data_IF_401264789064
#
_entry.id   IF_401264789064
#
_cell.length_a   1.000
_cell.length_b   1.000
_cell.length_c   1.000
_cell.angle_alpha   90.00
_cell.angle_beta   90.00
_cell.angle_gamma   90.00
#
_symmetry.space_group_name_H-M   'P 1'
#
loop_
_entity.id
_entity.type
_entity.pdbx_description
1 polymer ?
#
# COMPACT_ATOMS: atom_id res chain seq x y z
N UNK A 1 -4.99 3.33 32.75
CA UNK A 1 -4.75 2.62 31.90
C UNK A 1 -4.79 3.06 30.90
N UNK A 2 -5.41 3.97 30.14
CA UNK A 2 -5.47 5.08 28.52
C UNK A 2 -4.46 5.76 28.89
N UNK A 3 -4.25 6.97 30.27
CA UNK A 3 -3.30 7.69 30.29
C UNK A 3 -2.01 7.26 29.86
N UNK A 4 -1.06 6.15 29.86
CA UNK A 4 -0.24 5.85 29.19
C UNK A 4 -0.23 4.89 27.71
N UNK A 5 -1.15 5.19 27.17
CA UNK A 5 -1.24 4.45 25.36
C UNK A 5 -0.68 6.02 25.03
N UNK A 6 -1.12 6.85 25.49
CA UNK A 6 -0.93 8.50 24.80
C UNK A 6 -0.28 9.14 25.31
N UNK A 7 0.95 8.44 25.84
CA UNK A 7 2.87 8.95 26.09
C UNK A 7 3.38 8.90 25.03
N UNK A 8 3.33 9.90 24.32
CA UNK A 8 4.29 10.54 23.31
C UNK A 8 5.22 11.01 23.58
N UNK A 9 6.43 11.42 23.30
CA UNK A 9 7.21 12.21 23.88
C UNK A 9 6.97 13.61 22.92
N UNK A 10 7.68 14.71 23.23
CA UNK A 10 7.51 15.50 22.12
C UNK A 10 8.37 15.68 21.15
N UNK A 11 9.22 15.18 21.39
CA UNK A 11 9.76 14.51 19.97
C UNK A 11 9.47 13.47 19.25
N UNK A 12 8.49 12.98 19.41
CA UNK A 12 8.06 12.05 18.29
C UNK A 12 6.86 12.09 18.18
N UNK A 13 6.30 13.29 18.73
CA UNK A 13 5.06 14.17 17.77
C UNK A 13 4.80 14.12 16.34
N UNK A 14 5.63 14.81 15.75
CA UNK A 14 6.02 15.21 14.49
C UNK A 14 6.12 13.63 13.96
N UNK A 15 6.83 13.19 13.90
CA UNK A 15 6.98 11.94 12.85
C UNK A 15 5.73 11.05 13.25
N UNK A 16 5.53 10.60 14.51
CA UNK A 16 4.20 10.04 14.51
C UNK A 16 2.63 10.81 13.85
N UNK A 17 2.51 12.21 13.67
CA UNK A 17 1.77 12.36 12.85
C UNK A 17 1.87 12.28 11.59
N UNK A 18 3.11 12.46 10.90
CA UNK A 18 3.08 12.89 9.48
C UNK A 18 3.18 10.76 9.04
N UNK A 19 3.36 9.67 10.19
CA UNK A 19 3.05 8.54 9.42
C UNK A 19 1.20 8.13 9.91
N UNK A 20 1.01 8.66 11.09
CA UNK A 20 -0.74 8.70 10.94
C UNK A 20 -1.21 9.17 9.60
N UNK A 21 -0.74 10.06 9.07
CA UNK A 21 -1.39 10.75 8.08
C UNK A 21 -0.88 10.43 7.26
N UNK A 22 0.00 9.44 6.59
CA UNK A 22 0.74 9.26 5.44
C UNK A 22 0.05 7.41 5.47
N UNK A 23 -0.33 7.03 6.93
CA UNK A 23 -1.18 5.71 6.85
C UNK A 23 -2.69 5.89 6.36
N UNK A 24 -3.19 6.87 7.07
CA UNK A 24 -4.49 7.54 6.47
C UNK A 24 -4.42 7.67 5.28
N UNK A 25 -3.93 8.28 4.01
CA UNK A 25 -3.96 8.51 2.80
C UNK A 25 -3.78 7.46 2.00
N UNK A 26 -2.60 6.20 2.36
CA UNK A 26 -2.75 4.83 1.93
C UNK A 26 -3.87 4.06 1.58
N UNK A 27 -4.53 3.99 2.75
CA UNK A 27 -5.65 3.16 3.33
C UNK A 27 -6.99 3.95 2.56
N UNK A 28 -7.13 5.19 3.05
CA UNK A 28 -8.06 5.59 1.60
C UNK A 28 -8.15 5.48 0.40
N UNK A 29 -6.98 5.75 -0.45
CA UNK A 29 -6.59 5.19 -1.33
C UNK A 29 -6.60 3.91 -1.82
N UNK A 30 -6.36 2.91 -1.13
CA UNK A 30 -6.87 1.71 -0.52
C UNK A 30 -8.06 1.49 -1.11
N UNK A 31 -8.67 1.63 0.11
CA UNK A 31 -10.34 1.16 -0.30
C UNK A 31 -10.96 2.13 -1.05
N UNK A 32 -11.15 3.19 -1.54
CA UNK A 32 -11.39 4.00 -3.17
C UNK A 32 -11.13 3.40 -4.39
N UNK A 33 -9.76 3.06 -4.25
CA UNK A 33 -9.04 2.23 -5.21
C UNK A 33 -9.77 0.83 -5.97
N UNK A 34 -9.75 0.17 -4.56
CA UNK A 34 -10.28 -1.30 -4.86
C UNK A 34 -11.80 -1.21 -5.10
N UNK A 35 -12.57 -0.24 -4.59
CA UNK A 35 -14.10 -0.14 -4.86
C UNK A 35 -14.07 0.34 -6.08
N UNK A 36 -13.40 1.71 -7.41
CA UNK A 36 -13.48 1.61 -8.57
C UNK A 36 -13.12 0.38 -9.00
N UNK A 37 -11.97 -0.36 -9.30
CA UNK A 37 -11.31 -1.69 -9.69
C UNK A 37 -12.72 -2.76 -9.66
N UNK A 38 -13.17 -2.95 -8.76
CA UNK A 38 -14.25 -4.00 -8.35
C UNK A 38 -15.59 -3.82 -9.23
N UNK A 39 -16.04 -1.96 -9.44
CA UNK A 39 -16.97 -1.46 -10.09
C UNK A 39 -16.33 -1.62 -11.59
N UNK A 40 -15.34 -1.19 -12.13
CA UNK A 40 -14.93 -1.24 -13.18
C UNK A 40 -15.24 -2.79 -13.95
N UNK A 41 -14.35 -3.75 -13.21
CA UNK A 41 -14.25 -5.01 -13.45
C UNK A 41 -15.65 -5.58 -13.81
N UNK A 42 -16.70 -5.40 -12.99
CA UNK A 42 -17.98 -6.21 -12.78
C UNK A 42 -19.00 -5.31 -13.48
N UNK A 43 -18.66 -4.31 -14.21
CA UNK A 43 -19.54 -3.94 -15.57
C UNK A 43 -18.89 -4.92 -16.68
N UNK A 44 -17.81 -5.22 -16.77
CA UNK A 44 -17.77 -5.84 -18.22
C UNK A 44 -17.56 -6.80 -18.13
N UNK A 45 -16.88 -7.50 -17.01
CA UNK A 45 -16.68 -8.93 -16.77
C UNK A 45 -17.97 -9.19 -15.75
N UNK A 46 -18.03 -10.94 -15.82
CA UNK A 46 -19.22 -11.68 -14.82
C UNK A 46 -18.14 -11.95 -13.49
N UNK A 47 -18.72 -11.88 -12.29
CA UNK A 47 -18.24 -12.05 -11.21
C UNK A 47 -17.71 -13.51 -11.26
N UNK A 48 -17.66 -14.34 -11.92
CA UNK A 48 -17.25 -15.93 -12.04
C UNK A 48 -16.13 -15.38 -11.76
N UNK A 49 -15.41 -14.66 -13.05
CA UNK A 49 -14.09 -14.59 -12.58
C UNK A 49 -13.06 -13.93 -12.02
N UNK A 50 -13.86 -13.59 -10.79
CA UNK A 50 -13.44 -12.83 -9.81
C UNK A 50 -12.15 -13.77 -9.08
N UNK A 51 -12.43 -15.02 -8.94
CA UNK A 51 -11.57 -16.05 -8.05
C UNK A 51 -10.38 -15.96 -8.75
N UNK A 52 -10.45 -16.10 -10.37
CA UNK A 52 -9.28 -16.42 -10.89
C UNK A 52 -8.68 -15.04 -11.47
N UNK A 53 -8.51 -13.73 -10.84
CA UNK A 53 -8.12 -12.78 -10.11
C UNK A 53 -7.72 -12.52 -9.65
N UNK A 54 -8.03 -13.08 -8.45
CA UNK A 54 -7.34 -13.60 -6.79
C UNK A 54 -5.73 -14.21 -7.23
N UNK A 55 -6.20 -15.45 -7.98
CA UNK A 55 -5.43 -16.26 -8.25
C UNK A 55 -3.95 -15.38 -8.70
N UNK A 56 -4.55 -15.06 -9.84
CA UNK A 56 -3.47 -13.62 -10.74
C UNK A 56 -2.40 -13.21 -10.15
N UNK A 57 -3.40 -12.13 -9.16
CA UNK A 57 -3.14 -11.32 -7.86
C UNK A 57 -1.91 -12.09 -7.00
N UNK A 58 -1.96 -13.13 -6.58
CA UNK A 58 -1.89 -13.80 -5.97
C UNK A 58 0.19 -14.21 -6.58
N UNK A 59 -0.30 -14.46 -7.72
CA UNK A 59 1.34 -15.17 -8.25
C UNK A 59 2.24 -13.93 -8.39
N UNK A 60 1.76 -12.66 -8.93
CA UNK A 60 2.14 -11.40 -9.38
C UNK A 60 2.63 -11.51 -7.77
N UNK A 61 2.10 -10.67 -6.88
CA UNK A 61 2.54 -10.57 -6.07
C UNK A 61 3.87 -11.54 -4.98
N UNK A 62 3.70 -12.69 -5.23
CA UNK A 62 4.86 -13.95 -5.40
C UNK A 62 6.18 -13.28 -6.16
N UNK A 63 6.15 -12.85 -7.34
CA UNK A 63 6.95 -12.17 -8.41
C UNK A 63 7.57 -11.25 -7.93
N UNK A 64 6.52 -9.93 -7.53
CA UNK A 64 7.02 -8.83 -7.30
C UNK A 64 7.86 -8.57 -5.66
N UNK A 65 7.09 -9.06 -4.67
CA UNK A 65 8.09 -9.42 -3.30
C UNK A 65 9.21 -9.75 -3.49
N UNK A 66 9.74 -11.33 -4.37
CA UNK A 66 10.88 -11.49 -4.07
C UNK A 66 12.00 -10.43 -5.45
N UNK A 67 11.22 -10.00 -6.18
CA UNK A 67 12.02 -8.77 -7.32
C UNK A 67 12.36 -7.58 -5.87
N UNK A 68 11.47 -7.41 -5.19
CA UNK A 68 11.71 -6.11 -4.56
C UNK A 68 12.61 -6.19 -3.45
N UNK A 69 12.54 -7.59 -2.58
CA UNK A 69 13.73 -8.34 -1.77
C UNK A 69 14.87 -8.24 -2.36
N UNK A 70 15.16 -8.65 -3.60
CA UNK A 70 16.68 -8.43 -4.11
C UNK A 70 16.85 -7.32 -4.42
N UNK A 71 16.25 -6.34 -4.62
CA UNK A 71 16.40 -5.09 -5.20
C UNK A 71 16.72 -4.14 -3.64
N UNK A 72 15.87 -4.66 -3.11
CA UNK A 72 15.51 -3.23 -1.56
C UNK A 72 16.99 -3.84 -0.34
N UNK A 73 17.74 -5.02 -0.57
CA UNK A 73 18.76 -4.90 0.08
C UNK A 73 19.98 -3.64 -0.06
N UNK A 74 20.22 -3.66 1.26
CA UNK A 74 21.14 -2.11 1.77
C UNK A 74 20.51 -0.50 1.28
N UNK A 75 19.53 -0.88 1.22
CA UNK A 75 18.74 0.52 0.12
C UNK A 75 17.93 1.10 1.07
N UNK A 76 17.96 2.55 1.15
CA UNK A 76 17.36 3.49 2.22
C UNK A 76 15.37 2.95 1.52
N UNK A 77 14.87 2.68 2.64
CA UNK A 77 13.19 1.97 2.33
C UNK A 77 12.70 3.45 2.22
N UNK A 78 12.45 4.68 2.46
CA UNK A 78 12.24 6.01 2.38
C UNK A 78 11.81 6.07 0.72
N UNK A 79 13.57 6.57 0.17
CA UNK A 79 13.90 6.36 -1.04
C UNK A 79 13.13 5.19 -1.74
N UNK A 80 13.28 4.08 -1.73
CA UNK A 80 12.49 2.80 -2.21
C UNK A 80 10.62 3.24 -2.55
N UNK A 81 10.45 4.07 -1.61
CA UNK A 81 8.70 4.16 -0.98
C UNK A 81 8.26 5.56 -2.33
N UNK A 82 9.43 6.65 -1.82
CA UNK A 82 9.25 7.59 -2.77
C UNK A 82 9.27 7.29 -5.18
N UNK A 83 10.35 6.31 -4.91
CA UNK A 83 10.07 5.91 -5.95
C UNK A 83 9.02 4.57 -6.44
N UNK A 84 8.77 4.01 -6.04
CA UNK A 84 7.31 3.07 -6.21
C UNK A 84 5.82 3.82 -5.99
N UNK A 85 5.92 4.52 -5.40
CA UNK A 85 5.20 5.90 -5.20
C UNK A 85 4.92 6.55 -6.65
N UNK A 86 6.15 6.92 -7.47
CA UNK A 86 6.02 7.86 -8.62
C UNK A 86 5.94 6.48 -9.66
N UNK A 87 6.19 5.65 -9.48
CA UNK A 87 5.58 4.46 -10.89
C UNK A 87 4.88 3.94 -10.49
N UNK A 88 3.99 4.01 -9.13
CA UNK A 88 2.80 3.59 -9.43
C UNK A 88 1.78 4.90 -9.99
N UNK A 89 1.61 5.63 -9.48
CA UNK A 89 1.22 7.11 -10.17
C UNK A 89 1.03 7.45 -11.29
N UNK A 90 2.18 7.28 -12.13
CA UNK A 90 2.49 7.00 -13.82
C UNK A 90 1.84 6.29 -14.18
N UNK A 91 1.63 4.83 -13.59
CA UNK A 91 1.18 3.94 -14.14
C UNK A 91 -0.03 4.07 -14.35
N UNK A 92 -0.99 4.68 -13.11
CA UNK A 92 -2.34 4.85 -12.78
C UNK A 92 -2.77 5.97 -14.20
N UNK A 93 -1.99 6.82 -14.12
CA UNK A 93 -2.32 7.87 -15.00
C UNK A 93 -2.11 6.99 -16.46
N UNK A 94 -1.31 6.37 -16.58
CA UNK A 94 -1.21 5.39 -18.08
C UNK A 94 -2.50 4.88 -18.38
N UNK A 95 -2.94 3.96 -17.37
CA UNK A 95 -3.93 3.40 -17.23
C UNK A 95 -5.47 3.98 -17.86
N UNK A 96 -5.70 5.05 -17.34
CA UNK A 96 -6.69 6.11 -17.84
C UNK A 96 -6.94 6.53 -19.14
N UNK A 97 -6.17 6.42 -20.23
CA UNK A 97 -5.65 6.40 -21.43
C UNK A 97 -6.38 5.07 -22.58
N UNK A 98 -5.93 3.97 -21.92
CA UNK A 98 -6.24 2.46 -22.51
C UNK A 98 -6.89 1.47 -21.82
N UNK A 99 -8.29 1.79 -20.66
CA UNK A 99 -8.84 1.27 -20.07
C UNK A 99 -10.20 0.63 -20.83
N UNK A 100 -9.72 -0.32 -22.27
CA UNK A 100 -10.56 -1.19 -22.58
C UNK A 100 -10.03 -2.15 -22.96
N UNK A 101 -11.18 -3.47 -22.97
CA UNK A 101 -10.64 -5.27 -23.58
C UNK A 101 -9.74 -5.54 -22.04
N UNK A 102 -8.65 -6.22 -22.52
CA UNK A 102 -7.28 -6.86 -22.02
C UNK A 102 -7.00 -5.74 -20.21
N UNK A 103 -7.37 -4.38 -20.85
CA UNK A 103 -6.37 -3.85 -19.49
C UNK A 103 -7.04 -3.59 -19.05
N UNK A 104 -8.07 -4.40 -18.50
CA UNK A 104 -9.32 -3.95 -17.38
C UNK A 104 -8.87 -4.91 -16.43
N UNK A 105 -8.76 -6.17 -16.73
CA UNK A 105 -8.36 -7.20 -15.63
C UNK A 105 -6.96 -6.72 -15.30
N UNK A 106 -5.37 -6.64 -16.28
CA UNK A 106 -4.54 -5.95 -15.81
C UNK A 106 -4.28 -4.85 -14.86
N UNK A 107 -5.51 -3.94 -15.19
CA UNK A 107 -6.08 -2.77 -14.13
C UNK A 107 -6.08 -3.30 -12.98
N UNK A 108 -7.38 -4.68 -12.74
CA UNK A 108 -7.63 -5.47 -11.65
C UNK A 108 -6.53 -5.76 -10.49
N UNK A 109 -5.36 -6.61 -11.63
CA UNK A 109 -4.81 -6.85 -10.66
C UNK A 109 -3.78 -5.74 -10.20
N UNK A 110 -3.22 -4.86 -11.30
CA UNK A 110 -2.61 -3.41 -10.59
C UNK A 110 -2.88 -3.18 -9.63
N UNK A 111 -4.08 -2.91 -9.48
CA UNK A 111 -4.73 -1.52 -8.46
C UNK A 111 -4.78 -2.80 -6.80
N UNK A 112 -4.43 -3.95 -6.95
CA UNK A 112 -4.30 -4.74 -5.99
C UNK A 112 -3.18 -4.88 -5.59
N UNK A 113 -2.09 -4.82 -6.23
CA UNK A 113 -0.59 -4.88 -6.38
C UNK A 113 -0.13 -3.46 -5.46
N UNK A 114 -1.07 -2.62 -6.31
CA UNK A 114 -0.79 -0.78 -5.46
C UNK A 114 -0.87 -0.80 -3.94
N UNK A 115 -2.25 -1.47 -3.42
CA UNK A 115 -3.06 -1.60 -2.45
C UNK A 115 -1.81 -2.05 -1.34
N UNK A 116 -1.59 -3.63 -1.68
CA UNK A 116 -0.62 -4.39 -1.06
C UNK A 116 0.41 -3.99 -0.66
N UNK A 117 1.63 -3.10 -1.69
CA UNK A 117 2.72 -3.21 -1.84
C UNK A 117 2.52 -2.15 -1.09
N UNK A 118 1.67 -1.23 -1.29
CA UNK A 118 2.14 1.11 -0.49
C UNK A 118 2.03 0.20 1.49
N UNK A 119 1.23 -1.02 1.42
CA UNK A 119 1.27 -1.45 2.56
C UNK A 119 2.30 -1.58 3.38
N UNK A 120 2.53 -2.35 2.46
CA UNK A 120 3.96 -3.54 2.85
C UNK A 120 5.56 -2.40 2.96
N UNK A 121 5.46 -1.48 2.21
CA UNK A 121 6.44 -0.13 2.12
C UNK A 121 6.11 0.89 3.42
N UNK A 122 5.44 0.98 3.96
CA UNK A 122 4.58 1.64 4.82
C UNK A 122 5.24 1.40 5.88
N UNK A 123 5.00 0.16 6.28
CA UNK A 123 5.23 -0.73 7.12
C UNK A 123 6.79 -1.28 8.01
N UNK A 124 7.84 -1.40 6.43
CA UNK A 124 8.85 -0.98 6.37
C UNK A 124 9.84 -0.08 6.83
N UNK A 125 8.91 1.24 5.87
CA UNK A 125 9.91 2.40 6.49
C UNK A 125 9.57 2.71 8.25
N UNK A 126 8.12 2.73 8.60
CA UNK A 126 7.97 2.78 10.01
C UNK A 126 8.99 2.71 10.75
N UNK A 127 9.06 0.32 10.26
CA UNK A 127 9.88 -0.29 11.31
C UNK A 127 10.87 0.31 11.53
N UNK A 128 12.07 1.24 9.70
CA UNK A 128 13.20 1.74 10.04
C UNK A 128 13.44 2.89 11.04
N UNK A 129 12.19 3.77 11.46
CA UNK A 129 12.52 4.88 11.86
C UNK A 129 11.93 4.40 13.76
N UNK A 130 11.23 3.56 14.06
CA UNK A 130 11.23 3.46 15.90
C UNK A 130 11.63 2.27 15.79
N UNK A 131 12.08 2.17 17.20
CA UNK A 131 13.07 0.70 17.91
C UNK A 131 11.68 0.11 18.47
N UNK A 132 11.85 -1.22 18.82
CA UNK A 132 10.86 -2.13 19.08
C UNK A 132 10.32 -1.93 20.31
N UNK A 133 10.90 -1.23 21.59
CA UNK A 133 10.24 -0.33 22.33
C UNK A 133 9.24 0.57 22.28
N UNK A 134 9.57 1.62 21.24
CA UNK A 134 8.58 2.43 20.85
C UNK A 134 7.67 2.01 19.55
N UNK A 135 7.86 1.29 18.99
CA UNK A 135 6.66 0.54 18.04
C UNK A 135 5.87 0.28 18.42
N UNK A 136 6.00 -0.63 20.17
CA UNK A 136 4.51 -1.57 20.42
C UNK A 136 3.46 -0.16 21.05
N UNK A 137 4.37 1.07 21.04
CA UNK A 137 3.49 1.86 21.69
C UNK A 137 2.85 2.90 20.50
N UNK A 138 3.43 3.22 19.33
CA UNK A 138 3.13 3.52 18.45
C UNK A 138 2.62 3.91 17.57
N UNK A 139 2.17 2.21 17.04
CA UNK A 139 2.03 1.44 16.26
C UNK A 139 0.59 1.16 15.94
N UNK A 140 -0.15 1.28 17.63
CA UNK A 140 -1.42 1.22 17.78
C UNK A 140 -1.95 2.43 17.78
N UNK A 141 -1.35 3.58 17.55
CA UNK A 141 -2.20 4.90 17.04
C UNK A 141 -1.79 5.28 15.73
N UNK A 142 -0.67 4.55 15.28
CA UNK A 142 -0.93 5.24 13.65
C UNK A 142 -2.05 3.90 12.96
N UNK A 143 -2.47 3.14 13.53
CA UNK A 143 -2.86 2.22 12.89
C UNK A 143 -4.60 2.57 13.15
N UNK A 144 -4.79 3.65 14.10
CA UNK A 144 -6.69 4.38 14.25
C UNK A 144 -6.22 5.29 13.48
N UNK A 145 -5.43 5.58 12.53
CA UNK A 145 -6.02 6.49 11.68
C UNK A 145 -6.56 6.01 10.43
#
# INVERSE_FOLDING_TARGET
MIKSLFNIRPAEKHPVFLLFSMFFFIVFASITGSAMRDAIFLIHYDKTYLPIMYLFVAITMILIINLYNRSSEGKNQLLLLIITGIIFSITLLAFQFFLSGIAIPLFYVWIEIITIFSVMQFWLVTGDIFNSRQAKRIFPLIIAG
#
